data_IF_607270274216
#
_entry.id   IF_607270274216
#
_cell.length_a   1.000
_cell.length_b   1.000
_cell.length_c   1.000
_cell.angle_alpha   90.00
_cell.angle_beta   90.00
_cell.angle_gamma   90.00
#
_symmetry.space_group_name_H-M   'P 1'
#
loop_
_entity.id
_entity.type
_entity.pdbx_description
1 polymer ?
#
# COMPACT_ATOMS: atom_id res chain seq x y z
N UNK A 1 -12.56 19.79 11.34
CA UNK A 1 -12.85 19.19 10.86
C UNK A 1 -14.12 18.45 11.32
N UNK A 2 -14.37 17.65 10.33
CA UNK A 2 -16.11 17.51 10.28
C UNK A 2 -16.33 16.24 10.06
N UNK A 3 -17.14 14.93 11.03
CA UNK A 3 -17.50 13.64 10.25
C UNK A 3 -19.29 14.11 10.29
N UNK A 4 -19.77 13.39 9.08
CA UNK A 4 -20.89 13.38 9.13
C UNK A 4 -21.46 11.90 7.93
N UNK A 5 -22.58 11.40 9.10
CA UNK A 5 -23.01 10.06 8.69
C UNK A 5 -24.61 10.21 8.52
N UNK A 6 -25.40 10.26 7.20
CA UNK A 6 -27.25 10.26 7.35
C UNK A 6 -27.33 10.90 7.83
N UNK A 7 -26.71 12.33 7.69
CA UNK A 7 -27.38 14.11 8.17
C UNK A 7 -26.79 13.84 9.42
N UNK A 8 -26.25 12.38 10.35
CA UNK A 8 -26.06 13.02 11.91
C UNK A 8 -24.46 13.25 12.04
N UNK A 9 -23.89 14.49 12.85
CA UNK A 9 -23.08 14.70 12.84
C UNK A 9 -22.26 14.28 14.21
N UNK A 10 -21.15 13.45 13.32
CA UNK A 10 -20.44 12.44 14.71
C UNK A 10 -19.09 12.93 15.00
N UNK A 11 -18.59 13.54 14.45
CA UNK A 11 -17.03 14.89 14.92
C UNK A 11 -17.90 15.51 14.06
N UNK A 12 -17.34 17.00 15.24
CA UNK A 12 -16.50 18.43 15.02
C UNK A 12 -15.70 19.22 15.44
N UNK A 13 -14.49 19.58 15.08
CA UNK A 13 -13.64 20.00 15.31
C UNK A 13 -12.96 21.32 14.96
N UNK A 14 -12.80 22.01 15.69
CA UNK A 14 -12.30 23.78 14.85
C UNK A 14 -11.19 24.39 15.52
N UNK A 15 -10.21 24.67 15.20
CA UNK A 15 -9.40 25.61 15.63
C UNK A 15 -9.68 26.50 16.67
N UNK A 16 -9.67 26.57 17.98
CA UNK A 16 -10.21 27.62 18.71
C UNK A 16 -11.55 27.77 19.38
N UNK A 17 -12.26 26.83 18.43
CA UNK A 17 -13.55 26.54 19.27
C UNK A 17 -13.23 25.29 20.04
N UNK A 18 -14.76 24.96 20.75
CA UNK A 18 -15.10 23.58 21.71
C UNK A 18 -15.90 22.58 20.35
N UNK A 19 -15.36 21.72 19.94
CA UNK A 19 -15.59 20.68 19.67
C UNK A 19 -16.41 19.69 19.83
N UNK A 20 -16.85 18.64 19.51
CA UNK A 20 -17.50 17.59 20.14
C UNK A 20 -17.61 16.24 18.98
N UNK A 21 -17.59 14.88 19.63
CA UNK A 21 -17.70 13.88 19.52
C UNK A 21 -18.79 12.82 19.87
N UNK A 22 -19.28 12.02 18.95
CA UNK A 22 -20.35 11.31 19.48
C UNK A 22 -20.36 9.96 19.97
N UNK A 23 -20.41 9.74 21.10
CA UNK A 23 -20.07 8.23 22.05
C UNK A 23 -21.83 7.44 21.49
N UNK A 24 -21.98 5.87 21.71
CA UNK A 24 -22.50 5.21 21.99
C UNK A 24 -23.57 5.66 22.69
N UNK A 25 -25.35 5.85 22.11
CA UNK A 25 -26.39 6.49 22.38
C UNK A 25 -26.43 7.52 21.97
N UNK A 26 -26.68 9.08 22.99
CA UNK A 26 -27.37 10.19 22.62
C UNK A 26 -26.40 11.09 23.24
N UNK A 27 -25.22 11.05 24.27
CA UNK A 27 -24.45 11.39 25.00
C UNK A 27 -23.10 11.90 23.44
N UNK A 28 -22.74 13.27 24.14
CA UNK A 28 -21.63 13.55 22.69
C UNK A 28 -20.39 14.12 24.17
N UNK A 29 -19.61 13.55 24.20
CA UNK A 29 -18.05 14.10 24.71
C UNK A 29 -17.58 15.56 24.52
N UNK A 30 -17.56 16.33 24.64
CA UNK A 30 -16.55 18.10 24.34
C UNK A 30 -15.78 17.93 24.13
N UNK A 31 -14.81 18.06 23.09
CA UNK A 31 -13.52 18.27 23.05
C UNK A 31 -13.11 19.67 23.32
N UNK A 32 -11.97 20.08 24.18
CA UNK A 32 -11.65 21.20 24.93
C UNK A 32 -11.23 22.31 23.48
N UNK A 33 -11.14 23.56 23.87
CA UNK A 33 -10.73 24.30 22.60
C UNK A 33 -9.55 24.29 23.31
N UNK A 34 -8.44 24.17 24.18
CA UNK A 34 -7.48 23.93 24.74
C UNK A 34 -6.34 23.16 24.01
N UNK A 35 -6.74 22.12 22.94
CA UNK A 35 -6.13 20.92 22.61
C UNK A 35 -5.54 21.64 21.21
N UNK A 36 -4.73 22.39 21.94
CA UNK A 36 -3.52 22.29 20.59
C UNK A 36 -2.99 21.43 19.37
N UNK A 37 -4.54 20.86 18.54
CA UNK A 37 -4.29 19.73 17.87
C UNK A 37 -2.81 19.76 16.59
N UNK A 38 -1.72 19.47 16.45
CA UNK A 38 -0.60 19.88 15.32
C UNK A 38 -1.21 18.08 14.44
N UNK A 39 -2.04 17.44 14.84
CA UNK A 39 -2.44 16.20 13.88
C UNK A 39 -4.13 16.67 13.44
N UNK A 40 -4.48 15.51 13.14
CA UNK A 40 -5.87 14.94 13.04
C UNK A 40 -7.17 14.45 14.30
N UNK A 41 -7.98 15.59 14.71
CA UNK A 41 -8.64 14.61 16.05
C UNK A 41 -9.12 13.40 15.70
N UNK A 42 -9.46 13.52 14.69
CA UNK A 42 -9.32 11.66 14.67
C UNK A 42 -8.36 10.68 14.74
N UNK A 43 -7.06 11.09 14.95
CA UNK A 43 -5.89 10.35 15.01
C UNK A 43 -5.70 10.45 16.56
N UNK A 44 -6.22 11.09 17.33
CA UNK A 44 -6.21 11.52 19.04
C UNK A 44 -7.42 10.86 19.86
N UNK A 45 -8.62 10.19 18.99
CA UNK A 45 -9.70 9.68 19.37
C UNK A 45 -8.91 8.27 19.82
N UNK A 46 -8.82 8.42 21.08
CA UNK A 46 -8.20 6.99 21.50
C UNK A 46 -9.42 5.38 21.25
N UNK A 47 -9.23 4.94 20.70
CA UNK A 47 -10.29 3.75 20.68
C UNK A 47 -11.06 3.11 21.71
N UNK A 48 -11.64 4.15 22.00
CA UNK A 48 -12.59 3.98 23.86
C UNK A 48 -13.62 3.30 22.96
N UNK A 49 -13.80 2.26 23.78
CA UNK A 49 -15.29 1.53 23.81
C UNK A 49 -16.79 2.50 23.64
N UNK A 50 -16.34 3.60 24.29
CA UNK A 50 -17.94 4.53 24.59
C UNK A 50 -17.90 5.41 23.13
N UNK A 51 -17.11 5.52 21.99
CA UNK A 51 -16.97 6.33 20.59
C UNK A 51 -17.70 5.65 20.08
N UNK A 52 -19.22 6.21 19.03
CA UNK A 52 -20.07 5.40 18.22
C UNK A 52 -19.25 4.68 17.38
N UNK A 53 -19.73 3.64 16.80
CA UNK A 53 -18.93 2.74 15.69
C UNK A 53 -18.69 3.00 14.93
N UNK A 54 -20.11 4.25 13.89
CA UNK A 54 -19.89 4.66 12.73
C UNK A 54 -17.86 5.32 12.75
N UNK A 55 -17.75 5.98 13.73
CA UNK A 55 -16.48 6.93 13.73
C UNK A 55 -15.24 5.87 13.92
N UNK A 56 -15.31 4.47 14.55
CA UNK A 56 -14.31 3.60 14.63
C UNK A 56 -14.36 2.74 13.43
N UNK A 57 -15.64 2.90 12.49
CA UNK A 57 -15.41 1.76 11.76
C UNK A 57 -14.96 2.98 10.63
N UNK A 58 -14.69 3.87 10.42
CA UNK A 58 -14.05 5.05 9.47
C UNK A 58 -12.64 5.31 9.80
N UNK A 59 -11.91 5.00 10.91
CA UNK A 59 -10.93 5.12 11.69
C UNK A 59 -10.41 4.22 10.76
N UNK A 60 -11.04 2.53 11.12
CA UNK A 60 -10.28 1.69 10.59
C UNK A 60 -10.44 1.56 9.22
N UNK A 61 -11.48 2.29 8.83
CA UNK A 61 -10.97 2.27 6.99
C UNK A 61 -9.61 3.03 6.60
N UNK A 62 -9.59 4.62 7.05
CA UNK A 62 -8.78 5.45 6.86
C UNK A 62 -7.24 4.69 7.26
N UNK A 63 -7.09 3.95 8.57
CA UNK A 63 -5.98 3.02 9.28
C UNK A 63 -5.41 1.77 7.87
N UNK A 64 -6.62 1.25 7.25
CA UNK A 64 -6.32 0.33 6.43
C UNK A 64 -6.27 0.75 4.92
N UNK A 65 -6.48 2.23 4.47
CA UNK A 65 -5.83 2.83 3.09
C UNK A 65 -4.41 3.32 3.06
N UNK A 66 -4.08 2.77 2.12
CA UNK A 66 -2.65 2.70 1.43
C UNK A 66 -2.95 3.74 -0.11
N UNK A 67 -2.29 5.06 0.21
CA UNK A 67 -1.79 5.54 -1.25
C UNK A 67 -0.73 5.49 -1.62
N UNK A 68 -0.65 4.48 -3.13
CA UNK A 68 0.41 4.51 -3.88
C UNK A 68 0.37 5.82 -5.02
N UNK A 69 1.00 6.88 -4.72
CA UNK A 69 1.78 8.08 -5.55
C UNK A 69 2.85 7.41 -6.74
N UNK A 70 2.31 7.75 -7.45
CA UNK A 70 3.51 7.77 -8.63
C UNK A 70 4.80 6.14 -8.35
N UNK A 71 4.25 5.01 -8.40
CA UNK A 71 5.76 4.03 -8.42
C UNK A 71 6.61 4.62 -9.12
N UNK A 72 7.52 4.91 -8.55
CA UNK A 72 8.80 5.28 -9.11
C UNK A 72 10.03 4.30 -10.06
N UNK A 73 10.13 4.16 -11.04
CA UNK A 73 10.86 2.92 -11.41
C UNK A 73 12.51 2.95 -11.01
N UNK A 74 13.04 4.25 -10.83
CA UNK A 74 13.90 4.67 -10.60
C UNK A 74 14.34 3.96 -9.09
N UNK A 75 13.31 3.79 -8.36
CA UNK A 75 13.49 3.47 -6.71
C UNK A 75 13.62 1.93 -6.62
N UNK A 76 12.48 1.23 -7.69
CA UNK A 76 12.52 0.25 -7.73
C UNK A 76 13.31 -0.77 -8.28
N UNK A 77 13.84 0.10 -9.57
CA UNK A 77 15.34 -0.67 -9.89
C UNK A 77 16.74 -0.46 -8.68
N UNK A 78 16.40 0.00 -7.14
CA UNK A 78 16.87 -0.29 -6.12
C UNK A 78 17.59 -1.74 -5.56
N UNK A 79 18.31 -1.86 -5.06
CA UNK A 79 18.24 -3.34 -3.73
C UNK A 79 17.49 -2.68 -2.93
N UNK A 80 16.68 -3.16 -2.30
CA UNK A 80 16.34 -3.40 -0.67
C UNK A 80 16.62 -4.36 0.64
N UNK A 81 16.62 -3.95 1.40
CA UNK A 81 17.15 -4.63 2.84
C UNK A 81 15.83 -4.86 3.75
N UNK A 82 16.38 -6.14 4.70
CA UNK A 82 15.64 -5.74 5.84
C UNK A 82 14.26 -6.36 5.63
N UNK A 83 13.14 -6.83 6.63
CA UNK A 83 11.93 -7.29 6.52
C UNK A 83 10.86 -5.81 6.12
N UNK A 84 9.61 -5.60 5.28
CA UNK A 84 8.94 -5.00 4.85
C UNK A 84 7.65 -5.49 4.62
N UNK A 85 6.58 -5.22 5.35
CA UNK A 85 5.12 -5.12 5.26
C UNK A 85 4.91 -4.46 4.00
N UNK A 86 5.36 -3.56 3.30
CA UNK A 86 4.48 -2.97 2.46
C UNK A 86 5.67 -2.61 1.06
N UNK A 87 5.53 -2.06 -0.10
CA UNK A 87 6.82 -1.89 -1.19
C UNK A 87 6.72 -0.48 -0.83
N UNK A 88 6.24 0.34 -0.03
CA UNK A 88 6.66 1.73 0.26
C UNK A 88 5.93 2.61 -0.97
N UNK A 89 5.74 4.02 -0.62
CA UNK A 89 4.68 4.91 -1.72
C UNK A 89 5.33 4.71 -2.93
N UNK A 90 6.72 4.76 -3.15
CA UNK A 90 7.55 5.30 -4.37
C UNK A 90 7.72 3.63 -4.92
N UNK A 91 7.55 2.30 -4.20
CA UNK A 91 7.84 0.89 -4.90
C UNK A 91 9.30 0.58 -4.08
N UNK A 92 9.81 1.31 -3.61
CA UNK A 92 11.37 1.21 -3.03
C UNK A 92 11.92 -0.17 -2.08
N UNK A 93 10.37 -0.44 -1.45
CA UNK A 93 10.58 -1.93 -0.45
C UNK A 93 10.19 -2.93 -1.58
N UNK A 94 9.85 -2.91 -3.00
CA UNK A 94 9.51 -4.05 -3.63
C UNK A 94 10.11 -5.09 -3.94
N UNK A 95 11.50 -5.13 -3.56
CA UNK A 95 12.60 -6.74 -3.69
C UNK A 95 12.56 -7.26 -2.65
N UNK A 96 12.31 -6.42 -1.48
CA UNK A 96 12.40 -7.02 0.06
C UNK A 96 10.68 -7.35 0.20
N UNK A 97 9.80 -7.18 -0.17
CA UNK A 97 8.49 -7.66 0.05
C UNK A 97 8.00 -8.45 -1.44
N UNK A 98 8.91 -8.66 -2.07
CA UNK A 98 8.52 -10.43 -2.93
C UNK A 98 9.41 -11.31 -2.35
N UNK A 99 10.85 -11.16 -2.06
CA UNK A 99 11.22 -11.76 -0.78
C UNK A 99 10.49 -12.70 0.48
N UNK A 100 9.43 -11.82 0.47
CA UNK A 100 8.77 -12.21 1.81
C UNK A 100 7.35 -12.46 1.58
N UNK A 101 6.83 -12.79 0.31
CA UNK A 101 5.89 -13.33 -0.11
C UNK A 101 5.58 -14.84 0.36
N UNK A 102 4.66 -15.48 1.00
CA UNK A 102 4.45 -16.96 1.58
C UNK A 102 4.86 -17.71 0.12
N UNK A 103 4.35 -18.79 0.04
CA UNK A 103 4.80 -19.59 -1.06
C UNK A 103 3.32 -19.31 -1.71
N UNK A 104 1.89 -19.39 -1.22
CA UNK A 104 0.90 -18.98 -1.90
C UNK A 104 0.66 -17.76 -2.54
N UNK A 105 1.35 -16.60 -1.99
CA UNK A 105 1.09 -15.51 -2.43
C UNK A 105 2.64 -15.39 -3.23
N UNK A 106 3.46 -16.11 -3.42
CA UNK A 106 4.32 -16.45 -4.72
C UNK A 106 3.64 -17.13 -6.20
N UNK A 107 2.91 -18.15 -5.72
CA UNK A 107 2.05 -18.53 -6.36
C UNK A 107 1.04 -18.13 -7.47
N UNK A 108 0.27 -17.25 -6.19
CA UNK A 108 -0.91 -15.87 -6.85
C UNK A 108 -0.33 -15.25 -7.61
N UNK A 109 1.03 -14.08 -7.26
CA UNK A 109 1.74 -13.58 -7.88
C UNK A 109 2.06 -13.77 -9.15
N UNK A 110 2.61 -14.74 -9.58
CA UNK A 110 3.11 -15.39 -10.95
C UNK A 110 1.96 -16.11 -11.43
N UNK A 111 1.28 -16.74 -11.13
CA UNK A 111 -0.11 -17.07 -12.04
C UNK A 111 -1.05 -15.36 -12.58
N UNK A 112 -0.99 -14.53 -12.08
CA UNK A 112 -1.05 -13.23 -12.83
C UNK A 112 -0.57 -12.48 -13.62
N UNK A 113 0.98 -12.33 -12.98
CA UNK A 113 1.95 -12.25 -13.77
C UNK A 113 1.85 -12.94 -15.34
N UNK A 114 1.83 -14.45 -15.41
CA UNK A 114 1.79 -14.89 -16.59
C UNK A 114 0.61 -15.13 -17.54
N UNK A 115 -0.76 -14.48 -16.37
CA UNK A 115 -1.98 -13.83 -17.43
C UNK A 115 -1.81 -12.74 -18.22
N UNK A 116 -1.01 -11.96 -17.73
CA UNK A 116 -0.63 -10.10 -18.07
C UNK A 116 0.15 -10.38 -19.29
N UNK A 117 1.36 -11.15 -19.07
CA UNK A 117 2.76 -11.13 -19.93
C UNK A 117 2.79 -12.37 -20.93
N UNK A 118 2.06 -13.32 -20.85
CA UNK A 118 1.45 -14.43 -21.17
C UNK A 118 2.97 -15.50 -20.89
N UNK A 119 3.81 -16.43 -21.29
CA UNK A 119 4.47 -17.24 -20.88
C UNK A 119 5.93 -16.86 -21.44
N UNK A 120 6.11 -15.43 -21.61
CA UNK A 120 7.43 -14.88 -21.55
C UNK A 120 7.83 -14.78 -20.86
N UNK A 121 7.28 -14.48 -19.13
CA UNK A 121 8.18 -14.58 -18.34
C UNK A 121 7.60 -15.84 -17.26
N UNK A 122 8.76 -16.07 -17.11
CA UNK A 122 8.76 -17.57 -16.38
C UNK A 122 9.25 -17.85 -14.81
N UNK A 123 9.80 -16.95 -14.29
CA UNK A 123 10.02 -16.65 -12.98
C UNK A 123 10.11 -15.08 -13.00
N UNK A 124 9.61 -14.94 -11.26
CA UNK A 124 10.60 -13.26 -10.43
C UNK A 124 10.70 -13.78 -9.38
N UNK A 125 12.32 -13.49 -9.10
CA UNK A 125 12.28 -14.07 -7.51
C UNK A 125 13.21 -12.52 -6.77
N UNK A 126 13.31 -12.62 -5.96
CA UNK A 126 14.25 -11.45 -5.24
C UNK A 126 15.11 -12.03 -4.72
N UNK A 127 16.76 -12.06 -5.33
CA UNK A 127 17.97 -12.34 -4.67
C UNK A 127 18.60 -11.61 -4.35
N UNK A 128 19.47 -11.92 -2.81
CA UNK A 128 20.66 -11.12 -2.36
C UNK A 128 21.70 -10.98 -3.68
N UNK A 129 22.43 -9.55 -3.43
CA UNK A 129 23.16 -9.44 -4.39
C UNK A 129 24.38 -8.41 -4.03
N UNK A 130 25.21 -8.69 -3.70
CA UNK A 130 26.35 -7.98 -3.26
C UNK A 130 26.97 -8.49 -1.74
N UNK A 131 26.55 -6.97 -0.92
CA UNK A 131 26.79 -7.05 0.41
C UNK A 131 25.43 -7.89 1.15
N UNK A 132 25.30 -8.36 2.30
CA UNK A 132 24.50 -9.46 2.60
C UNK A 132 23.50 -8.62 2.90
N UNK A 133 22.53 -9.31 3.38
CA UNK A 133 20.84 -8.72 3.11
C UNK A 133 20.17 -7.79 2.35
N UNK A 134 20.75 -7.13 1.18
CA UNK A 134 20.56 -6.82 0.30
C UNK A 134 20.04 -7.62 -0.43
N UNK A 135 18.65 -6.86 -1.63
CA UNK A 135 17.77 -7.71 -2.94
C UNK A 135 17.52 -7.30 -3.19
N UNK A 136 17.61 -7.85 -5.04
CA UNK A 136 17.24 -7.24 -5.93
C UNK A 136 16.17 -7.97 -6.64
N UNK A 137 15.40 -7.81 -7.48
CA UNK A 137 14.87 -8.31 -8.38
C UNK A 137 15.26 -9.21 -9.54
N UNK A 138 14.86 -10.25 -9.69
CA UNK A 138 15.36 -10.85 -11.09
C UNK A 138 14.08 -11.67 -11.79
N UNK A 139 14.05 -11.18 -12.74
CA UNK A 139 13.22 -11.86 -13.62
C UNK A 139 13.91 -13.28 -14.30
N UNK A 140 12.77 -13.98 -14.90
CA UNK A 140 13.21 -15.07 -16.33
C UNK A 140 12.91 -15.26 -16.76
N UNK A 141 13.05 -14.75 -18.23
CA UNK A 141 12.03 -14.86 -19.63
C UNK A 141 12.97 -15.55 -20.66
N UNK A 142 11.75 -15.84 -21.03
CA UNK A 142 11.76 -17.39 -22.25
C UNK A 142 11.92 -16.46 -23.54
N UNK A 143 12.94 -16.62 -24.58
CA UNK A 143 13.25 -15.96 -25.82
C UNK A 143 13.92 -17.86 -26.38
N UNK A 144 12.61 -17.84 -27.55
CA UNK A 144 12.75 -19.01 -28.12
C UNK A 144 13.29 -20.14 -27.35
N UNK A 145 14.55 -20.77 -27.36
CA UNK A 145 15.20 -21.52 -26.94
C UNK A 145 16.02 -21.38 -25.35
N UNK A 146 16.26 -20.35 -25.15
CA UNK A 146 16.90 -19.77 -24.59
C UNK A 146 15.83 -19.14 -23.18
N UNK A 147 16.60 -19.60 -21.84
CA UNK A 147 16.24 -18.38 -20.79
C UNK A 147 16.95 -17.26 -20.55
N UNK A 148 16.68 -16.48 -20.49
CA UNK A 148 17.98 -14.79 -19.99
C UNK A 148 17.06 -14.51 -18.41
N UNK A 149 18.08 -14.16 -17.93
CA UNK A 149 17.65 -13.36 -16.59
C UNK A 149 17.95 -11.87 -17.07
N UNK A 150 17.17 -11.17 -16.49
CA UNK A 150 16.73 -10.10 -16.21
C UNK A 150 16.56 -9.03 -14.97
N UNK A 151 17.76 -8.42 -14.71
CA UNK A 151 17.40 -8.10 -12.90
C UNK A 151 16.55 -6.65 -13.47
N UNK A 152 16.50 -6.08 -12.07
CA UNK A 152 15.46 -5.08 -12.02
C UNK A 152 16.69 -3.83 -12.59
N UNK A 153 17.70 -3.61 -12.78
CA UNK A 153 18.31 -2.32 -13.59
C UNK A 153 17.66 -2.48 -14.77
N UNK A 154 17.66 -3.34 -15.33
CA UNK A 154 17.73 -3.71 -16.67
C UNK A 154 16.06 -3.98 -17.05
N UNK A 155 14.99 -3.88 -16.30
CA UNK A 155 13.73 -4.12 -16.53
C UNK A 155 13.48 -2.93 -17.06
N UNK A 156 12.42 -2.48 -17.97
CA UNK A 156 11.51 -2.04 -18.75
C UNK A 156 10.78 -0.48 -17.17
N UNK A 157 10.79 0.11 -17.27
CA UNK A 157 9.54 1.16 -16.24
C UNK A 157 8.30 0.63 -16.32
N UNK A 158 7.55 -0.04 -17.37
CA UNK A 158 6.22 -0.52 -17.51
C UNK A 158 6.61 -1.82 -16.62
N UNK A 159 7.48 -2.71 -16.74
CA UNK A 159 7.58 -3.61 -16.11
C UNK A 159 7.64 -3.50 -14.30
N UNK A 160 8.36 -3.10 -14.25
CA UNK A 160 8.83 -2.36 -12.83
C UNK A 160 7.00 -2.03 -12.39
N UNK A 161 6.67 -1.48 -13.02
CA UNK A 161 5.05 -0.73 -12.07
C UNK A 161 4.00 -2.38 -12.65
N UNK A 162 4.34 -2.70 -13.11
CA UNK A 162 3.37 -4.32 -13.35
C UNK A 162 3.85 -4.95 -12.03
N UNK A 163 4.58 -5.28 -12.31
CA UNK A 163 5.41 -6.01 -10.78
C UNK A 163 4.81 -5.49 -9.71
N UNK A 164 4.91 -4.32 -9.66
CA UNK A 164 4.37 -3.61 -8.42
C UNK A 164 3.14 -3.70 -8.26
N UNK A 165 1.99 -3.17 -8.90
CA UNK A 165 0.93 -3.49 -8.82
C UNK A 165 0.54 -4.75 -8.93
N UNK A 166 1.13 -6.13 -9.24
CA UNK A 166 0.34 -7.31 -8.82
C UNK A 166 1.34 -7.85 -7.54
N UNK A 167 1.95 -6.82 -7.11
CA UNK A 167 2.78 -7.12 -5.79
C UNK A 167 1.53 -6.60 -4.82
N UNK A 168 1.26 -5.42 -5.53
CA UNK A 168 0.05 -4.79 -4.46
C UNK A 168 -1.04 -5.73 -4.34
N UNK A 169 -0.91 -6.03 -5.18
CA UNK A 169 -2.56 -7.09 -5.41
C UNK A 169 -2.16 -8.87 -4.31
N UNK A 170 -1.34 -8.54 -3.68
CA UNK A 170 -0.81 -9.55 -2.74
C UNK A 170 -1.45 -9.28 -1.44
N UNK A 171 -0.99 -7.92 -0.92
CA UNK A 171 -1.55 -7.78 0.42
C UNK A 171 -2.49 -8.45 1.00
N UNK A 172 -2.69 -9.20 1.75
CA UNK A 172 -3.88 -9.56 2.50
C UNK A 172 -4.27 -8.82 3.17
N UNK A 173 -5.34 -7.70 2.92
CA UNK A 173 -5.62 -7.26 3.83
C UNK A 173 -6.85 -7.09 3.66
N UNK A 174 -8.52 -8.02 4.68
CA UNK A 174 -10.14 -8.21 4.20
C UNK A 174 -10.70 -6.62 3.88
N UNK A 175 -9.70 -5.42 4.60
CA UNK A 175 -10.76 -3.94 4.30
C UNK A 175 -9.20 -3.37 3.71
N UNK A 176 -8.47 -3.60 2.84
CA UNK A 176 -7.51 -2.94 2.50
C UNK A 176 -8.22 -2.07 1.12
N UNK A 177 -8.05 -0.49 1.56
CA UNK A 177 -8.22 0.28 0.48
C UNK A 177 -7.51 1.00 -0.40
N UNK A 178 -7.19 0.32 -1.41
CA UNK A 178 -5.69 0.96 -2.13
C UNK A 178 -6.16 2.15 -3.14
N UNK A 179 -5.33 3.13 -2.76
CA UNK A 179 -5.52 4.62 -3.58
C UNK A 179 -4.60 4.90 -4.70
N UNK A 180 -4.58 4.57 -6.29
CA UNK A 180 -3.71 4.58 -6.87
C UNK A 180 -3.59 5.42 -7.80
N UNK A 181 -2.55 6.46 -7.67
CA UNK A 181 -2.66 7.56 -8.83
C UNK A 181 -1.88 7.58 -10.02
N UNK A 182 -2.24 8.03 -11.53
CA UNK A 182 -1.51 8.11 -12.61
C UNK A 182 -1.06 6.81 -12.91
N UNK A 183 -2.10 5.50 -12.19
CA UNK A 183 -2.11 4.15 -13.16
C UNK A 183 -1.36 4.04 -14.62
N UNK A 184 -2.00 4.78 -15.26
CA UNK A 184 -1.71 4.48 -17.13
C UNK A 184 -0.04 5.01 -17.35
N UNK A 185 0.43 5.76 -16.07
CA UNK A 185 1.75 6.32 -16.88
C UNK A 185 2.89 5.51 -16.58
N UNK A 186 2.78 4.87 -17.89
CA UNK A 186 4.13 3.66 -18.53
C UNK A 186 3.90 2.43 -18.84
N UNK A 187 1.96 2.13 -18.79
CA UNK A 187 1.52 1.23 -19.19
C UNK A 187 1.49 1.44 -20.47
N UNK A 188 2.24 1.15 -21.36
CA UNK A 188 1.76 1.42 -23.02
C UNK A 188 0.75 -0.25 -23.84
N UNK A 189 -0.51 0.50 -23.76
CA UNK A 189 -1.19 -0.34 -24.40
C UNK A 189 -1.63 -0.24 -25.75
N UNK A 190 -0.23 -0.09 -26.08
CA UNK A 190 -0.32 -0.96 -28.03
C UNK A 190 0.31 -2.04 -27.94
#
# INVERSE_FOLDING_TARGET
ERLVCNGTQLLVYQKGEDGFIKNEGKDTNVLPRALAIKSSALRMLNRDETIDYRIKYFIDFLENSSSFEMLSPNEMRLSSRGVKESIGMSGKNLPSFIKQMTEEQKASFMSKLTRLLGNRISDVKAKTQGKPGWTQIVSTEKYKDKSIHISSKEMSDGMLRLLAFVAISEIKSSNATMLLDEIENGVNTN
#
